data_IF_056482271342
#
_entry.id   IF_056482271342
#
_cell.length_a   1.000
_cell.length_b   1.000
_cell.length_c   1.000
_cell.angle_alpha   90.00
_cell.angle_beta   90.00
_cell.angle_gamma   90.00
#
_symmetry.space_group_name_H-M   'P 1'
#
loop_
_entity.id
_entity.type
_entity.pdbx_description
1 polymer ?
#
# COMPACT_ATOMS: atom_id res chain seq x y z
N UNK A 1 2.54 -14.92 -13.80
CA UNK A 1 3.47 -13.63 -14.01
C UNK A 1 2.49 -12.59 -13.80
N UNK A 2 3.73 -11.53 -13.75
CA UNK A 2 3.35 -10.03 -13.64
C UNK A 2 2.37 -9.73 -14.53
N UNK A 3 1.58 -8.89 -14.87
CA UNK A 3 1.08 -8.64 -15.80
C UNK A 3 1.87 -7.51 -17.02
N UNK A 4 0.75 -6.83 -17.91
CA UNK A 4 1.56 -5.98 -18.98
C UNK A 4 1.93 -5.04 -18.33
N UNK A 5 3.17 -4.00 -18.22
CA UNK A 5 3.95 -3.56 -17.27
C UNK A 5 4.00 -3.16 -15.96
N UNK A 6 3.84 -4.38 -15.71
CA UNK A 6 4.06 -4.91 -13.76
C UNK A 6 5.54 -5.47 -13.97
N UNK A 7 6.56 -5.60 -13.15
CA UNK A 7 7.42 -6.36 -12.78
C UNK A 7 7.31 -7.46 -11.39
N UNK A 8 6.76 -6.80 -10.71
CA UNK A 8 7.08 -7.67 -9.84
C UNK A 8 5.27 -8.03 -9.07
N UNK A 9 4.27 -7.04 -9.65
CA UNK A 9 3.14 -7.17 -9.33
C UNK A 9 2.15 -8.46 -10.06
N UNK A 10 1.39 -9.72 -9.20
CA UNK A 10 0.77 -10.00 -9.98
C UNK A 10 -0.89 -9.16 -10.72
N UNK A 11 -1.23 -10.06 -11.12
CA UNK A 11 -3.02 -9.65 -11.50
C UNK A 11 -3.32 -9.40 -10.98
N UNK A 12 -3.50 -10.07 -9.72
CA UNK A 12 -4.25 -10.10 -8.68
C UNK A 12 -3.58 -8.06 -7.65
N UNK A 13 -2.65 -8.58 -7.61
CA UNK A 13 -1.60 -7.59 -6.60
C UNK A 13 -1.79 -5.94 -7.37
N UNK A 14 -1.55 -6.21 -9.09
CA UNK A 14 -1.89 -4.79 -9.58
C UNK A 14 -3.28 -4.48 -9.01
N UNK A 15 -4.49 -4.68 -9.49
CA UNK A 15 -5.23 -4.48 -8.96
C UNK A 15 -5.58 -4.11 -7.96
N UNK A 16 -4.94 -4.68 -6.69
CA UNK A 16 -5.22 -3.90 -6.07
C UNK A 16 -4.63 -2.57 -5.26
N UNK A 17 -3.06 -2.21 -5.68
CA UNK A 17 -2.48 -1.58 -5.70
C UNK A 17 -2.64 -0.58 -6.12
N UNK A 18 -3.73 -0.71 -8.01
CA UNK A 18 -4.08 0.64 -8.04
C UNK A 18 -5.75 1.21 -7.60
N UNK A 19 -5.75 -0.10 -6.92
CA UNK A 19 -7.53 0.65 -6.09
C UNK A 19 -6.97 1.17 -5.35
N UNK A 20 -5.89 0.81 -4.85
CA UNK A 20 -5.04 1.44 -3.48
C UNK A 20 -4.82 3.05 -3.60
N UNK A 21 -3.86 2.90 -4.25
CA UNK A 21 -3.45 4.32 -5.12
C UNK A 21 -4.05 5.36 -5.16
N UNK A 22 -5.65 4.80 -6.19
CA UNK A 22 -6.34 5.59 -6.54
C UNK A 22 -7.95 6.17 -5.78
N UNK A 23 -7.40 5.32 -4.73
CA UNK A 23 -8.45 5.83 -3.48
C UNK A 23 -7.59 7.01 -2.65
N UNK A 24 -6.49 6.36 -2.51
CA UNK A 24 -5.16 7.52 -1.67
C UNK A 24 -5.27 8.85 -2.64
N UNK A 25 -5.40 9.00 -4.12
CA UNK A 25 -5.23 9.93 -4.34
C UNK A 25 -6.17 9.64 -5.74
N UNK A 26 -7.21 10.37 -5.80
CA UNK A 26 -8.61 9.82 -6.49
C UNK A 26 -8.40 11.37 -7.39
N UNK A 27 -8.65 10.55 -8.35
CA UNK A 27 -9.07 11.80 -9.88
C UNK A 27 -9.87 12.35 -9.65
N UNK A 28 -9.79 13.85 -10.01
CA UNK A 28 -10.58 14.68 -9.58
C UNK A 28 -10.89 16.01 -11.05
N UNK A 29 -11.16 16.81 -11.05
CA UNK A 29 -11.32 17.67 -12.01
C UNK A 29 -10.51 18.43 -12.58
N UNK A 30 -9.34 18.60 -11.26
CA UNK A 30 -7.80 19.50 -11.42
C UNK A 30 -6.63 18.67 -11.86
N UNK A 31 -7.07 17.12 -12.03
CA UNK A 31 -5.68 16.39 -12.24
C UNK A 31 -5.86 14.68 -12.14
N UNK A 32 -5.23 14.01 -12.06
CA UNK A 32 -4.98 12.50 -12.87
C UNK A 32 -5.07 11.82 -11.01
N UNK A 33 -5.69 10.81 -11.18
CA UNK A 33 -5.38 9.91 -10.19
C UNK A 33 -4.17 9.05 -9.87
N UNK A 34 -4.21 8.87 -9.23
CA UNK A 34 -2.75 7.37 -8.59
C UNK A 34 -2.56 6.95 -9.71
N UNK A 35 -2.86 6.07 -10.31
CA UNK A 35 -2.71 5.37 -11.13
C UNK A 35 -1.86 5.55 -12.34
N UNK A 36 -2.93 6.62 -12.85
CA UNK A 36 -2.47 7.76 -13.93
C UNK A 36 -1.14 8.56 -13.84
N UNK A 37 -1.15 8.66 -12.80
CA UNK A 37 0.09 9.63 -12.06
C UNK A 37 1.36 8.61 -12.27
N UNK A 38 1.29 7.43 -12.26
CA UNK A 38 2.29 6.44 -12.28
C UNK A 38 2.91 5.47 -10.89
N UNK A 39 2.03 6.02 -9.59
CA UNK A 39 2.10 5.88 -8.39
C UNK A 39 2.48 4.01 -8.00
N UNK A 40 0.96 3.68 -8.56
CA UNK A 40 1.25 2.29 -8.69
C UNK A 40 2.33 1.72 -9.23
N UNK A 41 2.77 2.20 -10.45
CA UNK A 41 3.98 1.98 -11.34
C UNK A 41 5.55 2.52 -10.35
N UNK A 42 5.32 2.89 -9.36
CA UNK A 42 6.48 2.98 -8.76
C UNK A 42 6.76 2.06 -8.27
N UNK A 43 5.47 1.99 -7.39
CA UNK A 43 5.41 0.71 -6.05
C UNK A 43 5.88 -0.72 -6.66
N UNK A 44 5.64 -0.61 -8.00
CA UNK A 44 6.05 -2.16 -8.67
C UNK A 44 7.54 -2.15 -8.80
N UNK A 45 7.86 -1.30 -9.41
CA UNK A 45 9.56 -0.77 -9.25
C UNK A 45 10.51 -0.96 -8.23
N UNK A 46 9.69 0.11 -7.52
CA UNK A 46 10.43 -0.34 -5.82
C UNK A 46 10.40 -1.34 -5.50
N UNK A 47 9.28 -2.10 -5.64
CA UNK A 47 9.40 -3.56 -5.42
C UNK A 47 9.83 -4.86 -5.81
N UNK A 48 10.29 -4.55 -7.44
CA UNK A 48 10.96 -5.54 -8.32
C UNK A 48 12.77 -5.17 -8.08
N UNK A 49 13.17 -3.79 -7.77
CA UNK A 49 14.52 -3.34 -7.79
C UNK A 49 15.34 -4.27 -6.68
N UNK A 50 15.92 -3.07 -5.65
CA UNK A 50 16.96 -3.71 -4.69
C UNK A 50 16.46 -3.89 -3.62
N UNK A 51 15.72 -2.51 -3.05
CA UNK A 51 14.92 -2.38 -2.29
C UNK A 51 13.91 -3.38 -2.13
N UNK A 52 13.21 -3.97 -3.00
CA UNK A 52 12.09 -5.22 -2.99
C UNK A 52 12.68 -6.23 -2.35
N UNK A 53 13.78 -6.58 -2.74
CA UNK A 53 15.12 -8.02 -2.55
C UNK A 53 15.97 -7.88 -1.53
N UNK A 54 15.76 -7.17 -0.90
CA UNK A 54 17.06 -6.15 -0.08
C UNK A 54 16.78 -6.75 1.44
N UNK A 55 17.22 -6.59 2.49
CA UNK A 55 17.21 -6.91 3.91
C UNK A 55 15.96 -7.57 4.05
N UNK A 56 15.91 -8.20 4.80
CA UNK A 56 14.91 -8.26 5.29
C UNK A 56 14.65 -7.88 6.94
N UNK A 57 15.61 -7.63 7.14
CA UNK A 57 15.57 -6.45 8.67
C UNK A 57 14.78 -5.21 8.27
N UNK A 58 14.57 -4.93 7.01
CA UNK A 58 13.22 -3.58 6.97
C UNK A 58 11.95 -3.72 7.08
N UNK A 59 11.72 -5.05 7.33
CA UNK A 59 10.77 -5.20 7.47
C UNK A 59 10.25 -5.40 9.10
N UNK A 60 11.16 -4.86 10.28
CA UNK A 60 11.42 -5.20 11.15
C UNK A 60 10.41 -3.64 11.59
N UNK A 61 10.87 -3.02 10.68
CA UNK A 61 10.52 -0.94 11.14
C UNK A 61 9.34 -1.02 12.04
N UNK A 62 8.53 -0.25 12.40
CA UNK A 62 7.91 0.23 13.14
C UNK A 62 7.29 -0.46 14.50
N UNK A 63 8.31 -1.31 15.47
CA UNK A 63 8.01 -2.55 16.10
C UNK A 63 7.60 -1.67 17.44
N UNK A 64 6.67 -1.79 18.00
CA UNK A 64 6.46 -1.34 19.39
C UNK A 64 7.25 -2.02 20.58
N UNK A 65 7.97 -1.01 21.14
CA UNK A 65 8.71 -1.62 22.26
C UNK A 65 8.10 -2.92 22.87
N UNK A 66 8.57 -3.54 23.18
CA UNK A 66 7.67 -4.94 23.90
C UNK A 66 6.91 -5.83 23.65
N UNK A 67 7.14 -5.77 22.20
CA UNK A 67 6.06 -6.66 21.18
C UNK A 67 7.10 -6.86 20.26
N UNK A 68 8.04 -8.01 21.02
CA UNK A 68 9.02 -8.47 19.92
C UNK A 68 8.30 -9.71 18.78
N UNK A 69 7.48 -10.17 18.89
CA UNK A 69 6.56 -10.91 17.75
C UNK A 69 6.15 -10.18 16.97
N UNK A 70 6.06 -9.25 17.06
CA UNK A 70 5.46 -8.30 15.74
C UNK A 70 6.26 -8.27 14.40
N UNK A 71 6.19 -8.57 13.06
CA UNK A 71 6.61 -8.18 12.07
C UNK A 71 8.08 -9.09 11.88
N UNK A 72 9.20 -8.43 12.68
CA UNK A 72 10.16 -8.74 12.80
C UNK A 72 10.28 -10.15 12.64
N UNK A 73 9.20 -10.93 13.13
CA UNK A 73 9.33 -12.42 13.22
C UNK A 73 9.41 -13.32 11.88
N UNK A 74 8.41 -12.37 10.80
CA UNK A 74 8.60 -12.35 9.76
C UNK A 74 9.95 -12.07 8.80
N UNK A 75 10.87 -12.96 7.97
CA UNK A 75 12.41 -13.27 7.79
C UNK A 75 11.87 -13.16 5.95
N UNK A 76 11.12 -11.97 5.92
CA UNK A 76 10.56 -11.53 4.32
C UNK A 76 10.78 -10.36 3.75
N UNK A 77 11.54 -10.60 2.76
CA UNK A 77 12.06 -8.80 1.62
C UNK A 77 10.89 -8.21 1.61
N UNK A 78 10.59 -7.35 1.55
CA UNK A 78 9.85 -5.55 1.27
C UNK A 78 8.70 -6.71 0.10
N UNK A 79 9.27 -7.22 -1.22
CA UNK A 79 8.62 -7.70 -2.05
C UNK A 79 7.46 -8.83 -1.35
N UNK A 80 8.02 -9.25 -0.62
CA UNK A 80 7.45 -10.71 -0.28
C UNK A 80 6.91 -10.29 0.88
N UNK A 81 6.71 -9.20 2.11
CA UNK A 81 5.94 -8.90 2.48
C UNK A 81 4.76 -8.07 2.08
N UNK A 82 4.94 -7.24 1.06
CA UNK A 82 3.91 -6.41 0.32
C UNK A 82 2.79 -7.58 -0.31
N UNK A 83 3.48 -8.39 -0.60
CA UNK A 83 2.49 -9.69 -1.02
C UNK A 83 1.82 -10.21 -0.46
N UNK A 84 2.39 -10.61 0.74
CA UNK A 84 1.72 -11.23 1.91
C UNK A 84 0.46 -10.42 2.35
N UNK A 85 0.44 -9.08 2.53
CA UNK A 85 0.01 -7.91 2.92
C UNK A 85 -1.18 -8.09 1.80
N UNK A 86 -0.81 -8.08 0.60
CA UNK A 86 -2.16 -8.22 -0.63
C UNK A 86 -2.59 -9.64 -0.69
N UNK A 87 -2.04 -10.53 -0.01
CA UNK A 87 -3.55 -11.83 0.18
C UNK A 87 -4.13 -11.39 1.34
N UNK A 88 -3.42 -10.96 2.57
CA UNK A 88 -4.28 -10.79 3.76
C UNK A 88 -5.22 -9.86 3.40
N UNK A 89 -4.52 -8.58 3.64
CA UNK A 89 -5.94 -7.14 2.74
C UNK A 89 -7.19 -8.13 1.75
N UNK A 90 -6.68 -8.84 1.01
CA UNK A 90 -7.99 -9.21 -0.24
C UNK A 90 -8.94 -10.64 0.56
N UNK A 91 -8.10 -11.42 1.54
CA UNK A 91 -9.22 -12.42 2.14
C UNK A 91 -9.99 -11.49 3.65
N UNK A 92 -9.19 -10.36 4.02
CA UNK A 92 -10.11 -9.81 5.22
C UNK A 92 -11.18 -9.08 4.10
N UNK A 93 -10.69 -8.51 2.98
CA UNK A 93 -11.99 -7.60 2.39
C UNK A 93 -13.07 -8.35 1.83
N UNK A 94 -12.77 -10.23 1.74
CA UNK A 94 -13.68 -11.06 0.60
C UNK A 94 -14.65 -11.43 2.06
N UNK A 95 -13.72 -11.10 3.32
CA UNK A 95 -14.71 -11.49 4.59
C UNK A 95 -15.84 -10.73 5.03
N UNK A 96 -15.19 -9.70 4.36
CA UNK A 96 -16.06 -8.14 5.55
C UNK A 96 -17.31 -8.05 4.42
N UNK A 97 -16.89 -8.05 2.97
CA UNK A 97 -18.16 -7.71 2.12
C UNK A 97 -18.10 -8.44 0.75
N UNK A 98 -17.39 -9.88 1.10
CA UNK A 98 -17.51 -10.47 -0.31
C UNK A 98 -17.29 -10.01 -1.46
N UNK A 99 -16.37 -9.17 -2.16
CA UNK A 99 -15.47 -8.98 -3.05
C UNK A 99 -14.63 -8.28 -3.10
N UNK A 100 -13.33 -8.18 -4.18
CA UNK A 100 -12.04 -7.63 -3.69
C UNK A 100 -12.06 -5.95 -3.62
N UNK A 101 -11.70 -5.35 -3.04
CA UNK A 101 -11.10 -4.09 -2.73
C UNK A 101 -11.46 -2.98 -4.02
N UNK A 102 -10.93 -3.46 -5.11
CA UNK A 102 -11.34 -2.77 -6.49
C UNK A 102 -12.77 -3.05 -6.98
N UNK A 103 -13.64 -3.70 -5.98
CA UNK A 103 -14.95 -3.62 -6.66
C UNK A 103 -15.65 -3.10 -5.27
N UNK A 104 -15.32 -2.65 -4.68
CA UNK A 104 -16.00 -1.83 -3.27
C UNK A 104 -16.17 -0.54 -3.96
N UNK A 105 -17.60 -0.13 -3.34
CA UNK A 105 -18.07 1.33 -3.19
C UNK A 105 -16.76 2.35 -2.60
N UNK A 106 -16.93 3.68 -3.25
CA UNK A 106 -15.43 4.58 -2.32
C UNK A 106 -15.50 4.60 -0.80
N UNK A 107 -17.20 4.38 -0.37
CA UNK A 107 -17.43 4.51 1.10
C UNK A 107 -16.64 3.53 1.90
N UNK A 108 -17.32 2.23 1.41
CA UNK A 108 -16.52 1.07 1.62
C UNK A 108 -14.83 1.06 2.09
N UNK A 109 -14.44 1.51 0.40
CA UNK A 109 -13.15 1.64 0.76
C UNK A 109 -12.41 2.38 1.60
N UNK A 110 -13.09 3.25 2.04
CA UNK A 110 -12.79 4.08 3.21
C UNK A 110 -12.44 3.82 4.19
N UNK A 111 -13.72 3.62 4.61
CA UNK A 111 -14.07 2.68 5.78
C UNK A 111 -12.89 1.33 6.36
N UNK A 112 -13.29 0.46 5.18
CA UNK A 112 -11.84 -0.48 5.28
C UNK A 112 -10.60 0.06 5.71
N UNK A 113 -9.90 0.81 4.93
CA UNK A 113 -8.59 1.16 4.76
C UNK A 113 -8.23 1.99 6.23
N UNK A 114 -9.29 2.94 6.69
CA UNK A 114 -9.23 3.27 8.01
C UNK A 114 -9.25 2.46 8.76
N UNK A 115 -9.53 1.46 9.32
CA UNK A 115 -9.89 0.05 10.25
C UNK A 115 -8.69 -0.54 9.63
N UNK A 116 -7.93 -0.56 8.73
CA UNK A 116 -6.83 -1.25 7.95
C UNK A 116 -5.73 -0.59 8.76
N UNK A 117 -5.58 0.81 8.72
CA UNK A 117 -4.52 1.69 8.89
C UNK A 117 -4.77 1.59 10.91
N UNK A 118 -5.76 1.66 11.07
CA UNK A 118 -6.06 1.44 12.83
C UNK A 118 -5.96 0.15 13.44
N UNK A 119 -5.13 -0.77 12.84
CA UNK A 119 -4.96 -1.95 13.18
C UNK A 119 -6.43 -2.73 13.87
N UNK A 120 -7.07 -2.36 13.38
CA UNK A 120 -8.73 -2.90 13.40
C UNK A 120 -8.98 -4.11 12.54
N UNK A 121 -8.24 -4.48 11.28
CA UNK A 121 -8.43 -5.82 10.69
C UNK A 121 -7.39 -6.76 10.71
N UNK A 122 -7.53 -8.17 11.19
CA UNK A 122 -6.55 -8.85 11.00
C UNK A 122 -7.20 -9.52 10.20
N UNK A 123 -5.92 -10.33 9.30
CA UNK A 123 -6.06 -11.33 8.18
C UNK A 123 -4.52 -12.12 8.64
N UNK A 124 -4.72 -13.37 8.55
CA UNK A 124 -3.61 -14.38 8.63
C UNK A 124 -2.47 -14.23 9.59
N UNK A 125 -1.26 -14.40 9.17
CA UNK A 125 -0.53 -13.94 9.93
C UNK A 125 0.58 -12.69 9.89
N UNK A 126 -0.59 -11.60 9.02
CA UNK A 126 0.44 -10.40 8.38
C UNK A 126 -0.73 -9.33 9.65
N UNK A 127 0.56 -8.46 9.80
CA UNK A 127 0.07 -7.53 10.77
C UNK A 127 -0.37 -6.40 9.43
N UNK A 128 -1.74 -6.52 9.34
CA UNK A 128 -2.03 -5.46 7.89
C UNK A 128 -2.14 -4.20 8.46
N UNK A 129 -2.26 -3.79 9.71
CA UNK A 129 -2.05 -1.91 10.02
C UNK A 129 -0.21 -1.84 10.08
N UNK A 130 0.38 -3.03 10.38
CA UNK A 130 2.04 -2.66 10.38
C UNK A 130 2.39 -2.58 9.01
N UNK A 131 1.70 -2.95 8.19
CA UNK A 131 1.62 -3.96 6.80
C UNK A 131 1.70 -2.27 6.29
N UNK A 132 0.21 -1.97 6.34
CA UNK A 132 -0.55 -0.45 5.30
C UNK A 132 0.68 0.74 6.04
N UNK A 133 0.90 0.60 7.53
CA UNK A 133 1.54 1.96 7.81
C UNK A 133 2.94 2.04 7.72
N UNK A 134 3.38 0.62 7.58
CA UNK A 134 5.05 0.86 7.27
C UNK A 134 5.34 0.45 6.01
N UNK A 135 4.92 0.09 5.08
CA UNK A 135 5.26 -0.63 3.91
C UNK A 135 4.30 0.12 2.79
N UNK A 136 2.78 0.15 2.93
CA UNK A 136 2.36 0.69 1.56
C UNK A 136 2.40 2.29 1.42
N UNK A 137 2.00 2.20 2.69
CA UNK A 137 1.54 3.61 2.59
C UNK A 137 3.44 4.90 2.57
N UNK A 138 4.46 4.64 2.94
CA UNK A 138 5.53 4.96 2.78
C UNK A 138 5.81 4.74 1.51
N UNK A 139 5.54 3.76 0.60
CA UNK A 139 5.64 3.71 -0.80
C UNK A 139 5.20 4.21 -1.85
N UNK A 140 3.51 4.54 -1.44
CA UNK A 140 2.51 5.54 -1.56
C UNK A 140 3.04 7.15 -1.79
N UNK A 141 3.74 7.15 -0.64
CA UNK A 141 3.88 8.53 -0.34
C UNK A 141 5.06 9.07 -0.82
N UNK A 142 5.94 7.68 -1.16
CA UNK A 142 7.41 7.91 -2.11
C UNK A 142 7.14 8.54 -4.06
N UNK A 143 5.78 7.33 -3.98
CA UNK A 143 5.22 7.69 -5.28
C UNK A 143 4.62 8.82 -5.65
N UNK A 144 4.09 9.10 -4.97
CA UNK A 144 3.72 11.08 -4.79
C UNK A 144 4.71 11.60 -4.87
N UNK A 145 5.66 11.90 -4.66
CA UNK A 145 6.27 12.80 -4.58
C UNK A 145 7.75 12.63 -5.71
N UNK A 146 7.57 11.27 -6.13
CA UNK A 146 8.48 10.61 -7.27
C UNK A 146 9.03 11.74 -8.41
N UNK A 147 9.77 11.65 -8.74
CA UNK A 147 10.50 12.71 -10.07
C UNK A 147 9.71 12.03 -10.82
N UNK A 148 9.20 13.29 -11.75
CA UNK A 148 7.76 12.75 -13.33
C UNK A 148 8.74 12.05 -13.86
N UNK A 149 9.28 11.28 -14.19
CA UNK A 149 9.72 10.31 -15.15
C UNK A 149 8.47 9.57 -14.75
N UNK A 150 8.26 9.21 -13.12
CA UNK A 150 7.09 7.93 -12.49
C UNK A 150 5.75 8.40 -12.35
N UNK A 151 5.43 9.91 -13.00
CA UNK A 151 4.50 10.26 -13.37
C UNK A 151 4.00 10.84 -12.07
N UNK A 152 4.68 10.68 -10.90
CA UNK A 152 4.24 11.53 -9.48
C UNK A 152 3.88 13.19 -9.74
N UNK A 153 2.83 13.49 -9.05
CA UNK A 153 2.37 14.78 -8.76
C UNK A 153 3.10 15.67 -7.72
N UNK A 154 3.87 16.35 -7.95
CA UNK A 154 4.36 16.85 -6.78
C UNK A 154 4.01 17.99 -5.86
N UNK A 155 3.14 18.74 -6.76
CA UNK A 155 2.84 19.58 -6.31
C UNK A 155 1.18 20.18 -5.04
N UNK A 156 0.72 18.90 -5.31
CA UNK A 156 -0.34 18.65 -4.39
C UNK A 156 -0.73 17.43 -3.71
N UNK A 157 -0.06 16.67 -3.51
CA UNK A 157 0.49 15.18 -2.79
C UNK A 157 0.00 15.79 -1.20
N UNK A 158 0.45 16.57 -0.61
CA UNK A 158 0.34 16.76 0.77
C UNK A 158 -0.61 17.05 1.36
N UNK A 159 -2.20 17.66 0.77
CA UNK A 159 -3.17 17.88 1.05
C UNK A 159 -3.85 16.32 1.13
N UNK A 160 -3.68 15.37 0.27
CA UNK A 160 -4.55 14.01 -0.15
C UNK A 160 -3.69 12.54 0.89
N UNK A 161 -2.92 13.11 1.41
CA UNK A 161 -2.18 12.45 2.41
C UNK A 161 -2.90 12.56 3.34
N UNK A 162 -3.15 13.98 4.10
CA UNK A 162 -3.99 14.15 5.13
C UNK A 162 -5.10 13.34 5.50
N UNK A 163 -5.15 13.17 7.33
CA UNK A 163 -6.20 12.46 7.56
C UNK A 163 -6.29 10.61 7.67
N UNK A 164 -5.53 10.02 7.28
CA UNK A 164 -5.29 8.70 7.71
C UNK A 164 -4.85 8.39 8.79
N UNK A 165 -5.82 7.73 10.11
CA UNK A 165 -5.39 7.73 11.48
C UNK A 165 -3.73 7.05 11.60
N UNK A 166 -2.99 7.50 12.15
CA UNK A 166 -1.95 6.89 12.65
C UNK A 166 -0.71 7.26 11.70
N UNK A 167 -1.46 8.21 10.58
CA UNK A 167 -0.26 7.85 9.88
C UNK A 167 0.34 9.59 10.31
N UNK A 168 1.83 10.09 9.96
CA UNK A 168 2.05 11.27 9.98
C UNK A 168 1.65 12.43 8.66
N UNK A 169 1.61 13.57 9.17
CA UNK A 169 1.09 14.32 8.12
C UNK A 169 2.57 14.92 6.90
N UNK A 170 1.82 14.71 6.19
CA UNK A 170 3.05 14.44 4.89
C UNK A 170 2.65 16.36 4.26
N UNK A 171 4.06 17.06 4.05
CA UNK A 171 3.92 18.27 3.41
C UNK A 171 5.13 18.28 2.45
#
# INVERSE_FOLDING_TARGET
>A
GPTAGYQCLSLDEAALTEALVDHMWPKDGLGAGGTELGIATFIDRQLAGAYGSGDRLYLQGPFRKGRPQHGYQLPLTPAQYYKAGCAGMTAACQARFGKPFDKLAAAEREAFLLDIAGGKVRAGAVDLGGWFNSLVYPLFTQGAFADPIYGGNQGKAAWKLIGYPGLPAVY
#
